data_IF_502838513135
#
_entry.id   IF_502838513135
#
_cell.length_a   1.000
_cell.length_b   1.000
_cell.length_c   1.000
_cell.angle_alpha   90.00
_cell.angle_beta   90.00
_cell.angle_gamma   90.00
#
_symmetry.space_group_name_H-M   'P 1'
#
loop_
_entity.id
_entity.type
_entity.pdbx_description
1 polymer ?
#
# COMPACT_ATOMS: atom_id res chain seq x y z
N UNK A 1 7.36 -10.64 2.51
CA UNK A 1 7.85 -11.60 3.02
C UNK A 1 7.84 -11.13 4.70
N UNK A 2 7.79 -12.09 5.45
CA UNK A 2 7.73 -11.82 6.67
C UNK A 2 9.09 -11.47 7.50
N UNK A 3 9.56 -11.09 8.09
CA UNK A 3 10.81 -10.77 8.67
C UNK A 3 10.77 -11.05 10.28
N UNK A 4 10.56 -12.31 10.24
CA UNK A 4 10.46 -13.07 11.05
C UNK A 4 11.95 -14.58 11.20
N UNK A 5 13.09 -14.39 11.57
CA UNK A 5 14.15 -15.16 12.04
C UNK A 5 13.55 -16.23 12.53
N UNK A 6 12.40 -16.35 13.11
CA UNK A 6 12.17 -17.71 14.24
C UNK A 6 10.51 -18.13 13.55
N UNK A 7 10.28 -17.63 12.42
CA UNK A 7 8.91 -17.98 11.81
C UNK A 7 8.98 -19.57 12.05
N UNK A 8 8.09 -20.36 13.04
CA UNK A 8 7.69 -21.58 12.57
C UNK A 8 7.04 -22.24 11.52
N UNK A 9 7.08 -21.51 10.51
CA UNK A 9 6.20 -21.38 9.26
C UNK A 9 7.38 -22.29 8.17
N UNK A 10 7.75 -23.97 8.90
CA UNK A 10 7.71 -24.41 7.78
C UNK A 10 6.96 -24.54 6.07
N UNK A 11 7.76 -24.03 4.95
CA UNK A 11 7.82 -23.74 3.80
C UNK A 11 6.19 -24.19 3.11
N UNK A 12 5.06 -24.46 3.74
CA UNK A 12 4.02 -25.12 3.19
C UNK A 12 2.71 -24.56 3.57
N UNK A 13 2.42 -24.65 4.75
CA UNK A 13 1.08 -24.71 5.65
C UNK A 13 0.91 -23.01 6.56
N UNK A 14 2.02 -21.90 5.91
CA UNK A 14 1.33 -20.51 6.83
C UNK A 14 0.80 -19.69 5.99
N UNK A 15 -0.02 -18.62 6.54
CA UNK A 15 -0.51 -18.12 5.59
C UNK A 15 -1.37 -16.80 6.67
N UNK A 16 -1.22 -15.59 5.65
CA UNK A 16 -1.78 -14.00 6.88
C UNK A 16 -2.69 -13.80 5.79
N UNK A 17 -3.79 -13.30 6.29
CA UNK A 17 -5.11 -13.26 6.39
C UNK A 17 -5.29 -12.18 6.81
N UNK A 18 -5.06 -10.51 6.03
CA UNK A 18 -5.85 -9.34 7.03
C UNK A 18 -7.30 -9.15 6.21
N UNK A 19 -7.72 -8.45 7.89
CA UNK A 19 -8.78 -8.39 7.86
C UNK A 19 -9.27 -6.72 7.26
N UNK A 20 -9.98 -6.15 6.35
CA UNK A 20 -10.01 -5.01 5.53
C UNK A 20 -11.41 -4.62 5.93
N UNK A 21 -11.14 -3.71 6.97
CA UNK A 21 -12.47 -3.76 7.67
C UNK A 21 -13.21 -1.80 6.43
N UNK A 22 -14.10 -1.99 6.11
CA UNK A 22 -14.78 -0.96 5.01
C UNK A 22 -15.12 0.35 5.85
N UNK A 23 -14.17 1.09 5.89
CA UNK A 23 -14.90 2.03 7.14
C UNK A 23 -14.20 3.43 6.35
N UNK A 24 -14.49 4.62 6.17
CA UNK A 24 -14.38 5.88 5.88
C UNK A 24 -12.43 6.44 7.07
N UNK A 25 -12.93 5.88 7.64
CA UNK A 25 -11.36 6.36 8.32
C UNK A 25 -10.73 4.71 7.91
N UNK A 26 -10.34 4.40 7.09
CA UNK A 26 -9.84 3.07 6.48
C UNK A 26 -8.07 3.41 6.09
N UNK A 27 -8.18 4.66 4.97
CA UNK A 27 -6.95 5.26 4.63
C UNK A 27 -6.06 5.43 5.93
N UNK A 28 -6.96 6.11 7.00
CA UNK A 28 -6.57 6.81 8.08
C UNK A 28 -5.80 6.08 9.07
N UNK A 29 -6.58 4.75 9.33
CA UNK A 29 -5.77 3.97 10.55
C UNK A 29 -4.86 2.90 9.86
N UNK A 30 -5.08 2.41 8.29
CA UNK A 30 -3.95 1.16 8.08
C UNK A 30 -3.11 2.13 7.41
N UNK A 31 -3.27 3.32 6.81
CA UNK A 31 -1.91 4.26 6.11
C UNK A 31 -1.38 5.26 7.16
N UNK A 32 -0.74 5.46 8.47
CA UNK A 32 -0.60 6.39 9.07
C UNK A 32 0.63 6.85 8.27
N UNK A 33 1.23 6.77 7.27
CA UNK A 33 2.20 7.48 6.39
C UNK A 33 2.15 6.66 4.95
N UNK A 34 3.10 7.21 3.91
CA UNK A 34 3.08 6.57 2.46
C UNK A 34 3.53 5.20 2.50
N UNK A 35 4.70 5.04 3.27
CA UNK A 35 5.24 3.66 3.23
C UNK A 35 4.72 2.90 4.91
N UNK A 36 3.81 3.26 5.43
CA UNK A 36 3.89 2.55 6.63
C UNK A 36 2.20 1.86 6.16
N UNK A 37 2.04 0.50 6.62
CA UNK A 37 1.13 -0.04 6.32
C UNK A 37 0.93 -0.78 7.80
N UNK A 38 -0.70 -1.04 8.22
CA UNK A 38 -0.76 -1.40 9.52
C UNK A 38 -2.18 -1.92 9.13
N UNK A 39 -2.25 -3.56 9.60
CA UNK A 39 -3.22 -4.34 9.38
C UNK A 39 -3.53 -5.37 10.59
N UNK A 40 -5.11 -5.18 10.85
CA UNK A 40 -5.32 -6.50 12.19
C UNK A 40 -5.45 -7.46 10.50
N UNK A 41 -5.62 -9.32 11.10
CA UNK A 41 -5.65 -10.27 10.54
C UNK A 41 -4.99 -11.42 11.32
N UNK A 42 -5.68 -12.45 10.71
CA UNK A 42 -5.12 -13.97 11.43
C UNK A 42 -4.22 -14.38 10.95
N UNK A 43 -2.87 -15.17 11.90
CA UNK A 43 -1.80 -15.78 11.31
C UNK A 43 -2.50 -17.21 11.31
N UNK A 44 -2.02 -18.22 10.52
CA UNK A 44 -2.37 -19.25 10.01
C UNK A 44 -1.21 -19.78 10.16
N UNK A 45 -0.63 -20.88 11.72
CA UNK A 45 0.53 -21.62 11.89
C UNK A 45 0.00 -22.84 11.77
N UNK A 46 1.33 -23.47 11.88
CA UNK A 46 1.22 -25.29 11.71
C UNK A 46 -0.22 -25.23 12.12
N UNK A 47 -0.84 -25.51 13.81
CA UNK A 47 -2.00 -25.69 14.04
C UNK A 47 -2.59 -24.95 15.21
N UNK A 48 -2.35 -23.42 15.05
CA UNK A 48 -2.90 -22.47 15.70
C UNK A 48 -3.90 -21.07 14.55
N UNK A 49 -4.27 -20.84 14.46
CA UNK A 49 -4.66 -19.67 14.17
C UNK A 49 -4.54 -18.11 15.29
N UNK A 50 -4.15 -17.46 15.11
CA UNK A 50 -3.96 -16.54 15.82
C UNK A 50 -4.11 -14.81 15.53
N UNK A 51 -5.41 -14.32 15.75
CA UNK A 51 -5.40 -12.48 15.89
C UNK A 51 -3.92 -11.78 15.93
N UNK A 52 -3.57 -11.06 15.04
CA UNK A 52 -2.08 -10.38 14.83
C UNK A 52 -2.17 -9.10 14.48
N UNK A 53 -1.61 -7.62 14.86
CA UNK A 53 -1.20 -6.83 14.09
C UNK A 53 -0.36 -6.78 13.33
N UNK A 54 -0.48 -6.71 12.04
CA UNK A 54 0.97 -6.78 11.11
C UNK A 54 1.18 -5.39 10.87
N UNK A 55 2.09 -4.83 10.86
CA UNK A 55 2.98 -3.52 10.29
C UNK A 55 3.85 -3.96 9.35
N UNK A 56 4.23 -3.11 8.21
CA UNK A 56 5.01 -3.11 7.47
C UNK A 56 5.46 -1.26 7.17
N UNK A 57 7.42 -1.55 6.81
CA UNK A 57 7.54 0.18 6.85
C UNK A 57 8.58 0.38 6.03
N UNK A 58 7.64 -0.77 4.77
CA UNK A 58 8.51 -0.36 3.08
C UNK A 58 7.51 -0.45 2.54
N UNK A 59 6.21 -0.40 2.37
CA UNK A 59 5.33 -0.44 1.36
C UNK A 59 4.39 -1.84 1.39
N UNK A 60 4.78 -2.76 2.53
CA UNK A 60 4.03 -4.10 2.07
C UNK A 60 5.51 -5.20 1.81
N UNK A 61 6.42 -4.67 1.01
CA UNK A 61 7.72 -5.79 1.20
C UNK A 61 8.02 -6.51 2.08
N UNK A 62 8.23 -6.01 2.91
CA UNK A 62 8.61 -6.61 4.16
C UNK A 62 7.44 -6.08 5.22
N UNK A 63 7.14 -7.44 5.99
CA UNK A 63 5.56 -7.51 6.83
C UNK A 63 6.54 -8.02 8.38
N UNK A 64 6.18 -7.25 9.35
CA UNK A 64 6.57 -7.73 11.09
C UNK A 64 5.15 -8.06 11.32
N UNK A 65 5.24 -9.17 12.21
CA UNK A 65 4.21 -9.65 13.51
C UNK A 65 4.15 -9.11 14.30
N UNK A 66 3.17 -8.15 14.93
CA UNK A 66 3.57 -7.54 16.45
C UNK A 66 2.95 -8.82 17.83
N UNK A 67 4.07 -8.57 18.74
CA UNK A 67 4.11 -9.50 19.72
C UNK A 67 2.04 -9.31 20.24
N UNK A 68 1.84 -10.68 20.50
CA UNK A 68 0.20 -11.07 20.72
C UNK A 68 -0.37 -10.07 21.91
N UNK A 69 0.59 -9.73 23.04
CA UNK A 69 0.14 -9.05 24.17
C UNK A 69 -0.11 -7.59 23.99
N UNK A 70 0.25 -7.32 22.93
CA UNK A 70 0.51 -5.73 22.32
C UNK A 70 -1.21 -5.93 21.63
N UNK A 71 -1.52 -5.50 22.44
CA UNK A 71 -3.68 -5.22 22.14
C UNK A 71 -4.00 -3.85 21.02
N UNK A 72 -3.57 -2.81 21.68
CA UNK A 72 -3.49 -1.43 20.72
C UNK A 72 -2.22 -0.79 20.51
N UNK A 73 -1.94 -0.66 19.32
CA UNK A 73 -0.74 0.02 18.64
C UNK A 73 -0.97 1.67 18.21
N UNK A 74 -0.09 2.59 18.11
CA UNK A 74 -0.32 3.87 17.72
C UNK A 74 1.32 3.82 17.01
N UNK A 75 1.41 4.28 16.27
CA UNK A 75 2.53 4.91 15.28
C UNK A 75 2.79 6.40 15.20
N UNK A 76 3.81 6.74 15.53
CA UNK A 76 3.90 8.10 15.92
C UNK A 76 5.09 8.27 15.07
N UNK A 77 5.15 9.94 14.92
CA UNK A 77 6.77 10.03 14.55
C UNK A 77 7.19 10.06 12.81
N UNK A 78 6.28 9.42 12.01
CA UNK A 78 6.37 8.83 11.06
C UNK A 78 6.75 7.57 11.12
N UNK A 79 6.73 6.78 12.17
CA UNK A 79 7.52 5.32 11.83
C UNK A 79 8.68 5.46 13.10
N UNK A 80 9.29 6.40 13.73
CA UNK A 80 10.39 6.82 14.45
C UNK A 80 9.74 6.11 15.92
N UNK A 81 8.27 6.21 16.51
CA UNK A 81 8.00 5.53 17.81
C UNK A 81 6.91 4.38 17.65
N UNK A 82 6.75 3.22 17.59
CA UNK A 82 5.50 2.60 18.18
C UNK A 82 5.69 2.32 19.56
N UNK A 83 4.07 2.80 19.71
CA UNK A 83 3.78 2.74 21.42
C UNK A 83 2.32 1.25 21.10
N UNK A 84 2.53 0.42 21.82
CA UNK A 84 1.62 -0.56 22.45
C UNK A 84 1.48 -0.24 23.91
N UNK A 85 0.26 -0.92 24.12
CA UNK A 85 -0.65 -1.37 25.24
C UNK A 85 -0.84 -3.06 25.47
N UNK A 86 -0.53 -3.29 26.53
CA UNK A 86 -0.34 -4.75 27.21
C UNK A 86 -2.23 -5.15 27.48
N UNK A 87 -3.31 -5.68 27.43
CA UNK A 87 -4.43 -5.81 27.92
C UNK A 87 -4.34 -6.51 29.52
N UNK A 88 -3.26 -7.02 29.84
CA UNK A 88 -3.44 -7.56 31.17
C UNK A 88 -2.17 -7.55 31.99
N UNK A 89 -1.34 -7.03 31.84
CA UNK A 89 -0.48 -6.40 32.74
C UNK A 89 -0.17 -4.82 32.63
N UNK A 90 -0.76 -4.13 32.31
CA UNK A 90 -0.67 -2.64 32.20
C UNK A 90 0.74 -2.13 31.74
N UNK A 91 1.31 -2.72 31.23
CA UNK A 91 2.72 -2.61 30.42
C UNK A 91 2.69 -1.46 29.52
N UNK A 92 3.27 -1.02 29.15
CA UNK A 92 3.47 0.03 27.85
C UNK A 92 4.48 -0.61 26.56
N UNK A 93 4.32 -1.00 25.62
CA UNK A 93 5.35 -1.20 24.61
C UNK A 93 5.93 -0.30 23.85
N UNK A 94 7.79 -0.17 23.94
CA UNK A 94 7.85 0.74 23.08
C UNK A 94 8.89 0.44 22.24
N UNK A 95 8.66 1.05 20.93
CA UNK A 95 9.98 0.70 19.78
C UNK A 95 10.81 1.96 19.33
N UNK A 96 11.62 1.94 18.88
CA UNK A 96 11.79 3.26 18.49
C UNK A 96 12.71 2.80 16.91
N UNK A 97 12.96 1.53 16.58
CA UNK A 97 13.34 1.02 15.55
C UNK A 97 12.28 0.35 14.53
N UNK A 98 11.36 1.01 14.15
CA UNK A 98 10.07 0.07 13.32
C UNK A 98 9.53 -1.34 13.88
N UNK A 99 9.58 -1.53 15.08
CA UNK A 99 9.01 -3.07 15.84
C UNK A 99 9.98 -3.85 15.73
N UNK A 100 11.75 -3.55 15.49
CA UNK A 100 12.40 -4.38 15.35
C UNK A 100 13.14 -4.84 16.73
N UNK A 101 13.02 -3.86 17.68
CA UNK A 101 13.61 -3.86 19.43
C UNK A 101 12.33 -3.57 20.14
N UNK A 102 12.17 -3.63 21.33
CA UNK A 102 10.65 -3.71 22.14
C UNK A 102 11.57 -3.36 23.54
N UNK A 103 10.98 -2.00 24.39
CA UNK A 103 11.28 -1.58 25.32
C UNK A 103 9.91 -2.07 26.09
N UNK A 104 9.87 -2.34 27.39
CA UNK A 104 8.64 -2.56 27.97
C UNK A 104 8.52 -2.05 29.56
N UNK A 105 7.90 -1.23 29.80
CA UNK A 105 7.80 -0.27 31.03
C UNK A 105 6.54 -0.77 31.85
N UNK A 106 6.63 -0.66 33.04
CA UNK A 106 5.55 -1.10 34.29
C UNK A 106 4.92 0.47 34.74
N UNK A 107 3.84 0.79 33.93
CA UNK A 107 3.57 2.35 34.43
C UNK A 107 2.65 2.32 35.70
N UNK A 108 2.41 1.05 36.29
CA UNK A 108 1.30 0.95 37.03
C UNK A 108 -0.43 1.30 37.38
N UNK A 109 -0.33 1.70 35.86
CA UNK A 109 -2.06 2.55 35.74
C UNK A 109 -2.18 1.53 34.65
N UNK A 110 -3.01 0.71 35.52
CA UNK A 110 -4.66 -0.65 34.49
C UNK A 110 -5.10 -0.10 33.49
N UNK A 111 -5.69 -0.71 32.46
CA UNK A 111 -6.55 -0.73 32.02
C UNK A 111 -6.57 0.24 30.49
N UNK A 112 -5.30 0.56 30.15
CA UNK A 112 -5.36 1.52 28.39
C UNK A 112 -6.70 1.59 27.74
N UNK A 113 -7.56 2.00 28.10
CA UNK A 113 -9.04 2.50 26.83
C UNK A 113 -8.46 2.62 25.51
N UNK A 114 -7.57 4.06 25.47
CA UNK A 114 -7.16 4.29 24.28
C UNK A 114 -5.89 4.86 24.14
N UNK A 115 -4.82 5.50 23.16
CA UNK A 115 -3.99 5.59 23.21
C UNK A 115 -4.04 7.21 22.14
N UNK A 116 -4.71 8.01 22.57
CA UNK A 116 -4.83 9.31 21.66
C UNK A 116 -3.69 10.22 21.62
N UNK A 117 -3.01 10.28 19.54
CA UNK A 117 -1.91 11.41 20.17
C UNK A 117 -2.83 12.59 20.40
N UNK A 118 -2.42 13.04 21.34
CA UNK A 118 -2.92 14.76 21.69
C UNK A 118 -3.37 15.55 21.07
N UNK A 119 -4.10 16.10 20.23
CA UNK A 119 -4.09 17.37 19.58
C UNK A 119 -5.75 18.12 20.35
N UNK A 120 -5.65 18.76 21.61
CA UNK A 120 -7.27 18.94 21.64
C UNK A 120 -7.14 20.72 21.89
N UNK A 121 -8.25 21.73 21.70
CA UNK A 121 -8.01 22.80 22.72
C UNK A 121 -8.69 22.82 23.76
N UNK A 122 -9.63 21.70 24.21
CA UNK A 122 -10.63 22.21 25.36
C UNK A 122 -10.64 20.66 26.66
N UNK A 123 -9.82 19.93 26.36
CA UNK A 123 -9.66 18.44 27.03
C UNK A 123 -7.97 18.95 28.16
N UNK A 124 -8.07 19.20 29.21
CA UNK A 124 -6.32 19.08 29.77
C UNK A 124 -6.17 17.59 30.86
N UNK A 125 -6.22 16.64 29.42
CA UNK A 125 -5.61 15.19 29.86
C UNK A 125 -4.06 15.71 29.44
N UNK A 126 -3.04 15.32 30.16
CA UNK A 126 -1.26 15.59 29.65
C UNK A 126 -1.01 14.11 29.85
N UNK A 127 -0.93 13.88 28.47
CA UNK A 127 0.59 12.12 28.88
C UNK A 127 1.38 12.86 28.00
N UNK A 128 2.45 13.52 28.72
CA UNK A 128 3.76 13.75 28.00
C UNK A 128 4.88 12.59 28.35
N UNK A 129 5.06 12.19 27.15
CA UNK A 129 6.38 11.27 26.65
C UNK A 129 7.34 12.46 26.34
N UNK A 130 8.39 13.04 27.11
CA UNK A 130 9.21 13.47 26.95
C UNK A 130 10.62 12.43 25.74
N UNK A 131 10.76 12.85 25.05
CA UNK A 131 11.74 12.34 24.21
C UNK A 131 13.05 13.31 24.04
N UNK A 132 14.07 12.89 24.80
CA UNK A 132 14.88 14.05 25.12
C UNK A 132 15.72 14.38 23.27
N UNK A 133 15.73 15.65 22.99
CA UNK A 133 15.59 16.28 21.90
C UNK A 133 16.38 16.05 21.00
N UNK A 134 17.00 14.86 20.13
CA UNK A 134 18.17 15.05 19.03
C UNK A 134 16.98 14.88 18.14
N UNK A 135 17.56 16.34 17.91
CA UNK A 135 16.86 16.91 16.16
C UNK A 135 17.48 16.22 15.13
N UNK A 136 17.27 16.19 13.72
CA UNK A 136 17.36 14.87 12.49
C UNK A 136 18.70 15.82 11.84
N UNK A 137 19.49 15.57 11.77
CA UNK A 137 20.17 15.91 10.69
C UNK A 137 20.07 15.57 9.45
N UNK A 138 20.43 16.03 8.12
CA UNK A 138 19.97 15.71 6.64
C UNK A 138 20.75 14.25 6.29
N UNK A 139 21.62 13.47 7.29
CA UNK A 139 22.19 12.38 7.11
C UNK A 139 21.77 11.05 7.81
N UNK A 140 20.40 11.95 8.62
CA UNK A 140 19.73 10.65 9.18
C UNK A 140 18.33 9.97 8.24
N UNK A 141 18.55 10.57 7.13
CA UNK A 141 17.65 10.04 6.14
C UNK A 141 18.34 9.19 4.88
N UNK A 142 17.15 8.58 4.85
CA UNK A 142 17.41 7.26 3.27
C UNK A 142 16.61 7.83 2.12
N UNK A 143 16.61 7.58 1.13
CA UNK A 143 15.58 7.59 -0.05
C UNK A 143 14.79 6.31 -0.02
N UNK A 144 13.58 6.44 0.34
CA UNK A 144 12.79 5.17 -0.28
C UNK A 144 12.22 5.35 -1.48
N UNK A 145 12.40 3.75 -2.00
CA UNK A 145 11.28 4.56 -3.48
C UNK A 145 10.01 3.59 -3.30
N UNK A 146 9.22 3.72 -3.94
CA UNK A 146 7.68 3.07 -4.02
C UNK A 146 8.05 1.70 -4.62
N UNK A 147 7.78 0.42 -3.70
CA UNK A 147 7.87 -1.21 -4.13
C UNK A 147 6.92 -1.28 -5.52
N UNK A 148 7.77 -2.09 -6.19
CA UNK A 148 7.43 -2.59 -6.99
C UNK A 148 7.94 -3.84 -7.45
N UNK A 149 7.77 -4.93 -8.22
CA UNK A 149 8.29 -6.21 -8.76
C UNK A 149 9.12 -5.94 -9.52
N UNK A 150 9.34 -5.22 -10.74
CA UNK A 150 10.01 -4.65 -11.34
C UNK A 150 10.80 -3.33 -11.38
N UNK A 151 11.84 -2.86 -11.18
CA UNK A 151 12.39 -1.42 -10.77
C UNK A 151 11.44 -0.74 -9.62
N UNK A 152 11.99 0.59 -10.06
CA UNK A 152 11.53 1.41 -9.43
C UNK A 152 10.75 2.45 -10.11
N UNK A 153 10.30 2.88 -11.14
CA UNK A 153 9.92 3.17 -12.07
C UNK A 153 8.50 3.04 -11.99
N UNK A 154 7.34 3.84 -11.73
CA UNK A 154 5.74 3.99 -11.65
C UNK A 154 5.37 5.19 -12.66
N UNK A 155 4.12 4.47 -13.40
CA UNK A 155 3.87 5.32 -14.61
C UNK A 155 4.87 6.43 -14.98
N UNK A 156 6.04 5.77 -15.66
CA UNK A 156 7.45 6.51 -15.97
C UNK A 156 8.12 7.65 -15.11
N UNK A 157 7.27 7.52 -14.12
CA UNK A 157 8.43 8.03 -12.87
C UNK A 157 8.89 7.56 -11.52
N UNK A 158 10.42 7.40 -11.49
CA UNK A 158 10.80 7.11 -10.39
C UNK A 158 10.46 7.82 -8.95
N UNK A 159 9.30 7.35 -8.59
CA UNK A 159 9.34 8.01 -7.15
C UNK A 159 9.84 7.72 -5.93
N UNK A 160 10.11 8.93 -5.17
CA UNK A 160 11.48 8.67 -3.77
C UNK A 160 10.54 9.74 -3.04
N UNK A 161 10.88 9.15 -1.36
CA UNK A 161 10.60 9.64 -0.34
C UNK A 161 12.05 10.32 0.76
N UNK A 162 11.71 11.38 1.16
CA UNK A 162 13.03 11.25 2.11
C UNK A 162 12.66 10.74 3.20
N UNK A 163 13.28 9.06 4.46
CA UNK A 163 12.44 8.56 5.14
C UNK A 163 13.93 8.56 6.08
N UNK A 164 13.02 9.02 7.23
CA UNK A 164 14.00 8.64 8.44
C UNK A 164 14.42 7.03 8.41
N UNK A 165 15.98 7.38 8.76
CA UNK A 165 16.67 5.86 8.84
C UNK A 165 15.95 4.79 10.10
N UNK A 166 15.91 3.57 10.22
CA UNK A 166 14.79 2.63 11.09
C UNK A 166 16.05 3.08 12.09
N UNK A 167 17.40 3.43 12.06
CA UNK A 167 18.03 3.16 13.50
C UNK A 167 18.51 4.49 13.85
N UNK A 168 18.37 5.49 13.51
CA UNK A 168 18.37 7.51 13.86
C UNK A 168 17.24 7.30 14.93
N UNK A 169 17.18 7.67 16.49
CA UNK A 169 17.08 8.30 17.00
C UNK A 169 16.56 9.61 17.45
N UNK A 170 15.85 10.41 16.21
CA UNK A 170 15.65 11.81 15.78
C UNK A 170 14.32 11.89 15.83
N UNK A 171 13.57 13.00 16.06
CA UNK A 171 12.59 13.42 15.58
C UNK A 171 12.32 14.18 14.64
N UNK A 172 11.69 13.58 13.56
CA UNK A 172 11.08 14.25 12.03
C UNK A 172 10.03 15.42 12.08
N UNK A 173 10.57 16.81 12.35
CA UNK A 173 9.92 17.90 12.76
C UNK A 173 9.51 18.48 11.29
N UNK A 174 9.42 17.48 9.64
CA UNK A 174 8.90 18.09 8.63
C UNK A 174 7.10 17.85 8.68
N UNK A 175 6.68 18.69 8.75
CA UNK A 175 5.13 18.59 8.29
C UNK A 175 4.58 17.83 7.17
N UNK A 176 5.28 18.34 6.25
CA UNK A 176 4.88 17.66 5.06
C UNK A 176 6.14 16.70 4.45
N UNK A 177 6.08 15.54 3.62
CA UNK A 177 6.95 15.12 2.84
C UNK A 177 6.41 15.10 1.21
N UNK A 178 7.43 15.34 0.64
CA UNK A 178 7.33 15.89 -0.60
C UNK A 178 7.84 14.73 -1.20
N UNK A 179 7.13 14.02 -2.40
CA UNK A 179 7.99 13.27 -3.40
C UNK A 179 9.39 13.43 -4.23
N UNK A 180 10.38 13.16 -4.80
CA UNK A 180 10.94 13.52 -5.33
C UNK A 180 10.73 12.81 -6.44
N UNK A 181 10.66 13.29 -7.96
CA UNK A 181 10.35 12.42 -8.82
C UNK A 181 10.99 12.77 -10.22
N UNK A 182 11.63 11.53 -10.42
CA UNK A 182 12.62 11.40 -11.74
C UNK A 182 11.88 10.74 -12.83
N UNK A 183 11.69 11.38 -14.23
CA UNK A 183 11.63 10.49 -15.31
C UNK A 183 12.38 9.30 -15.72
N UNK A 184 11.41 8.23 -15.52
CA UNK A 184 11.90 6.76 -16.24
C UNK A 184 10.82 6.18 -17.38
N UNK A 185 12.04 5.34 -17.83
CA UNK A 185 11.51 4.25 -18.83
C UNK A 185 10.14 3.62 -17.90
N UNK A 186 8.76 3.66 -18.87
CA UNK A 186 7.82 2.93 -18.37
C UNK A 186 8.25 1.43 -18.01
N UNK A 187 7.39 0.73 -16.98
CA UNK A 187 7.56 -0.71 -16.69
C UNK A 187 6.41 -1.38 -17.10
N UNK A 188 6.40 -2.99 -17.29
CA UNK A 188 5.32 -3.17 -17.73
C UNK A 188 3.84 -3.36 -16.75
N UNK A 189 5.01 -3.49 -15.75
CA UNK A 189 3.48 -3.17 -14.30
C UNK A 189 3.02 -1.52 -14.35
N UNK A 190 3.11 -0.74 -15.08
CA UNK A 190 2.24 0.53 -15.26
C UNK A 190 1.19 0.38 -16.72
N UNK A 191 1.64 -0.61 -16.70
CA UNK A 191 0.07 -0.73 -17.58
C UNK A 191 -1.33 -2.01 -16.87
N UNK A 192 -2.59 -1.19 -17.08
CA UNK A 192 -3.28 -2.03 -16.59
C UNK A 192 -3.22 -3.37 -17.36
N UNK A 193 -3.25 -4.91 -16.69
CA UNK A 193 -3.43 -5.91 -17.20
C UNK A 193 -4.62 -6.51 -16.60
N UNK A 194 -5.50 -7.50 -17.07
CA UNK A 194 -6.68 -8.15 -16.49
C UNK A 194 -6.11 -9.69 -15.94
N UNK A 195 -5.86 -9.73 -14.88
CA UNK A 195 -5.19 -11.04 -14.66
C UNK A 195 -5.39 -12.60 -14.21
N UNK A 196 -6.38 -12.27 -15.00
CA UNK A 196 -6.79 -13.73 -16.13
C UNK A 196 -5.80 -14.23 -16.84
N UNK A 197 -5.00 -14.76 -16.71
CA UNK A 197 -4.46 -15.71 -17.24
C UNK A 197 -5.12 -16.09 -18.77
N UNK A 198 -6.14 -16.58 -18.30
CA UNK A 198 -7.16 -16.87 -19.25
C UNK A 198 -8.02 -15.95 -20.34
N UNK A 199 -7.93 -14.61 -19.99
CA UNK A 199 -9.06 -13.54 -20.29
C UNK A 199 -7.59 -12.06 -20.50
N UNK A 200 -6.27 -12.56 -20.78
CA UNK A 200 -5.71 -11.15 -21.71
C UNK A 200 -6.59 -11.56 -22.99
N UNK A 201 -6.96 -10.51 -23.38
CA UNK A 201 -7.54 -10.31 -24.92
C UNK A 201 -6.62 -11.15 -25.56
N UNK A 202 -7.42 -12.21 -26.93
CA UNK A 202 -6.98 -13.18 -27.30
C UNK A 202 -5.71 -12.88 -28.20
N UNK A 203 -4.54 -11.46 -28.08
CA UNK A 203 -3.75 -11.13 -29.05
C UNK A 203 -2.46 -10.98 -28.40
N UNK A 204 -2.53 -11.08 -27.11
CA UNK A 204 -1.15 -11.43 -26.67
C UNK A 204 -1.04 -12.11 -25.57
N UNK A 205 0.60 -12.55 -25.31
CA UNK A 205 1.04 -13.57 -24.35
C UNK A 205 2.24 -13.38 -23.58
N UNK A 206 2.42 -13.31 -22.61
CA UNK A 206 3.55 -12.68 -21.76
C UNK A 206 4.74 -13.82 -21.97
N UNK A 207 5.87 -13.45 -22.29
CA UNK A 207 7.07 -14.01 -22.40
C UNK A 207 8.55 -12.90 -21.89
N UNK A 208 9.47 -13.53 -21.13
CA UNK A 208 10.04 -12.67 -20.94
C UNK A 208 10.20 -11.56 -20.02
N UNK A 209 9.17 -11.17 -19.64
CA UNK A 209 8.53 -10.16 -19.35
C UNK A 209 8.32 -8.62 -20.54
N UNK A 210 8.19 -9.39 -21.52
CA UNK A 210 7.85 -8.64 -22.75
C UNK A 210 6.18 -9.47 -23.31
N UNK A 211 5.09 -8.65 -23.61
CA UNK A 211 4.33 -8.25 -24.65
C UNK A 211 4.63 -8.81 -26.03
N UNK A 212 4.21 -10.17 -26.41
CA UNK A 212 4.47 -10.56 -27.71
C UNK A 212 2.98 -10.44 -28.19
N UNK A 213 2.47 -9.87 -29.16
CA UNK A 213 1.28 -10.04 -29.72
C UNK A 213 0.73 -11.28 -30.76
N UNK A 214 -0.07 -11.98 -30.34
CA UNK A 214 -0.22 -13.37 -31.30
C UNK A 214 -0.28 -13.22 -32.52
N UNK A 215 0.54 -13.66 -33.81
CA UNK A 215 0.72 -13.13 -34.88
C UNK A 215 -0.30 -13.83 -35.95
N UNK A 216 -1.09 -14.76 -35.20
CA UNK A 216 -2.42 -15.38 -35.83
C UNK A 216 -3.44 -14.10 -35.91
N UNK A 217 -3.92 -12.95 -35.46
CA UNK A 217 -4.94 -11.57 -35.69
C UNK A 217 -4.78 -11.02 -36.85
N UNK A 218 -4.32 -10.94 -37.47
CA UNK A 218 -4.83 -10.40 -38.95
C UNK A 218 -6.31 -9.60 -39.26
N UNK A 219 -6.25 -8.66 -38.45
CA UNK A 219 -7.87 -7.64 -39.09
C UNK A 219 -7.10 -6.54 -38.83
N UNK A 220 -7.87 -5.84 -39.70
CA UNK A 220 -8.40 -3.83 -39.93
C UNK A 220 -8.88 -3.36 -38.89
N UNK A 221 -8.56 -2.17 -38.95
CA UNK A 221 -9.50 -1.62 -37.81
C UNK A 221 -11.09 -0.85 -37.86
N UNK A 222 -11.72 -1.49 -37.09
CA UNK A 222 -13.03 -0.37 -36.88
C UNK A 222 -12.80 0.35 -35.58
N UNK A 223 -14.11 0.87 -35.58
CA UNK A 223 -14.46 2.34 -34.82
C UNK A 223 -15.37 1.82 -33.87
N UNK A 224 -14.86 1.82 -32.39
CA UNK A 224 -15.88 1.05 -31.43
C UNK A 224 -16.38 2.34 -31.14
N UNK A 225 -17.73 2.29 -30.32
CA UNK A 225 -18.98 2.93 -28.94
C UNK A 225 -18.92 2.51 -28.16
N UNK A 226 -19.38 3.36 -27.35
CA UNK A 226 -20.50 2.66 -26.26
C UNK A 226 -21.50 2.51 -26.11
N UNK A 227 -21.83 1.57 -25.54
CA UNK A 227 -23.41 1.39 -25.40
C UNK A 227 -24.30 2.32 -24.52
N UNK A 228 -23.77 3.04 -24.14
CA UNK A 228 -24.70 4.11 -23.76
C UNK A 228 -24.06 5.68 -24.34
N UNK A 229 -23.67 5.46 -25.02
CA UNK A 229 -23.44 6.74 -26.02
C UNK A 229 -22.66 7.79 -25.70
N UNK A 230 -21.67 7.27 -24.51
CA UNK A 230 -20.40 8.03 -24.03
C UNK A 230 -19.13 8.32 -25.04
N UNK A 231 -18.57 8.79 -24.45
CA UNK A 231 -17.55 9.08 -25.64
C UNK A 231 -16.70 7.64 -25.37
N UNK A 232 -16.62 6.88 -26.11
CA UNK A 232 -15.11 5.71 -26.16
C UNK A 232 -13.99 6.11 -26.12
N UNK A 233 -13.26 5.72 -25.35
CA UNK A 233 -11.83 5.92 -25.20
C UNK A 233 -10.92 4.74 -25.86
N UNK A 234 -11.38 4.77 -27.76
CA UNK A 234 -10.97 3.92 -28.48
C UNK A 234 -9.41 4.03 -28.55
N UNK A 235 -8.68 4.66 -28.00
CA UNK A 235 -6.80 4.43 -27.74
C UNK A 235 -6.39 3.50 -26.76
N UNK A 236 -7.35 3.05 -25.86
CA UNK A 236 -7.51 2.07 -25.14
C UNK A 236 -7.76 1.28 -24.92
N UNK A 237 -8.52 0.27 -25.91
CA UNK A 237 -8.78 -0.89 -26.26
C UNK A 237 -7.20 -1.85 -26.10
N UNK A 238 -7.11 -2.22 -25.39
CA UNK A 238 -5.98 -3.85 -25.28
C UNK A 238 -4.45 -3.31 -24.69
N UNK A 239 -4.66 -1.76 -24.58
CA UNK A 239 -3.41 -1.40 -23.53
C UNK A 239 -4.00 -0.03 -23.07
N UNK A 240 -4.06 0.22 -21.88
CA UNK A 240 -4.46 1.29 -20.87
C UNK A 240 -3.35 1.79 -21.01
N UNK A 241 -3.40 3.10 -21.90
CA UNK A 241 -2.07 4.25 -22.37
C UNK A 241 -2.03 5.17 -21.00
N UNK A 242 -1.34 5.29 -20.69
CA UNK A 242 -1.14 6.32 -19.34
C UNK A 242 -1.43 7.82 -19.91
N UNK A 243 -1.76 8.84 -19.11
CA UNK A 243 -1.73 10.08 -19.82
C UNK A 243 -0.53 10.29 -20.22
N UNK A 244 -1.13 10.89 -21.65
CA UNK A 244 0.49 11.17 -23.01
C UNK A 244 1.23 12.32 -21.91
N UNK A 245 0.92 12.60 -20.84
CA UNK A 245 2.22 13.37 -20.06
C UNK A 245 2.64 13.28 -19.26
N UNK A 246 2.41 11.60 -18.88
CA UNK A 246 2.84 10.73 -17.82
C UNK A 246 4.30 9.86 -18.21
N UNK A 247 4.26 9.27 -19.41
CA UNK A 247 5.63 8.73 -19.85
C UNK A 247 5.47 8.31 -21.32
N UNK A 248 6.68 7.94 -22.01
CA UNK A 248 6.60 8.16 -23.10
C UNK A 248 7.20 6.09 -23.29
N UNK A 249 5.99 5.96 -24.26
CA UNK A 249 6.15 4.46 -24.27
C UNK A 249 7.43 4.11 -25.38
N UNK A 250 7.96 2.78 -24.97
CA UNK A 250 9.12 2.58 -25.83
C UNK A 250 7.93 2.12 -27.51
N UNK A 251 8.75 2.53 -28.32
CA UNK A 251 7.91 2.59 -30.12
C UNK A 251 7.39 1.11 -30.56
N UNK A 252 6.76 0.71 -30.40
CA UNK A 252 6.01 -0.69 -30.89
C UNK A 252 4.69 -0.06 -31.69
N UNK A 253 5.30 -0.64 -32.83
CA UNK A 253 4.26 -0.94 -34.03
C UNK A 253 2.80 -1.49 -34.29
N UNK A 254 1.94 -0.85 -34.16
CA UNK A 254 0.67 -1.08 -33.74
C UNK A 254 -0.05 -1.84 -34.47
N UNK A 255 -1.48 -2.64 -33.49
CA UNK A 255 -2.88 -2.83 -34.44
C UNK A 255 -3.48 -3.81 -33.35
N UNK A 256 -5.04 -3.71 -33.66
CA UNK A 256 -6.04 -3.27 -32.84
C UNK A 256 -7.10 -4.56 -32.86
N UNK A 257 -8.25 -4.53 -31.51
CA UNK A 257 -9.48 -4.33 -31.60
C UNK A 257 -10.88 -5.69 -31.41
N UNK A 258 -11.78 -5.39 -30.82
CA UNK A 258 -13.52 -6.15 -30.71
C UNK A 258 -14.06 -4.81 -31.18
N UNK A 259 -15.52 -4.91 -31.01
CA UNK A 259 -16.20 -4.17 -31.43
C UNK A 259 -17.38 -2.98 -30.51
N UNK A 260 -17.44 -3.58 -29.07
CA UNK A 260 -17.44 -2.49 -28.14
C UNK A 260 -16.35 -1.64 -27.46
N UNK A 261 -16.33 -0.52 -27.32
CA UNK A 261 -15.46 0.13 -26.32
C UNK A 261 -15.57 -0.37 -24.98
N UNK A 262 -14.36 -0.53 -24.54
CA UNK A 262 -14.49 -1.37 -22.86
C UNK A 262 -14.16 -0.25 -22.00
N UNK A 263 -13.60 1.16 -22.35
CA UNK A 263 -13.91 1.85 -21.14
C UNK A 263 -14.43 3.28 -22.25
N UNK A 264 -15.60 3.87 -21.10
CA UNK A 264 -16.67 4.88 -21.33
C UNK A 264 -16.11 6.01 -20.25
N UNK A 265 -16.18 7.03 -20.47
CA UNK A 265 -15.81 8.63 -19.55
C UNK A 265 -17.37 9.08 -18.72
N UNK A 266 -17.15 8.82 -17.87
CA UNK A 266 -18.23 9.74 -17.10
C UNK A 266 -17.41 10.99 -16.52
N UNK A 267 -18.16 11.54 -16.53
CA UNK A 267 -18.27 12.88 -16.25
C UNK A 267 -17.10 13.76 -14.69
N UNK A 268 -17.26 12.61 -14.13
CA UNK A 268 -16.78 12.77 -12.41
C UNK A 268 -15.44 12.78 -12.52
N UNK A 269 -14.79 13.97 -11.70
CA UNK A 269 -13.46 13.90 -11.31
C UNK A 269 -13.07 12.85 -9.68
N UNK A 270 -12.04 12.27 -10.40
CA UNK A 270 -11.87 11.15 -9.49
C UNK A 270 -10.15 11.71 -8.51
N UNK A 271 -10.15 11.04 -7.34
CA UNK A 271 -8.82 11.46 -6.80
C UNK A 271 -7.84 10.36 -6.87
N UNK A 272 -6.78 10.91 -7.50
CA UNK A 272 -5.88 9.92 -7.74
C UNK A 272 -5.19 9.38 -6.68
N UNK A 273 -5.12 9.60 -5.25
CA UNK A 273 -4.51 8.91 -4.41
C UNK A 273 -5.74 7.78 -3.85
N UNK A 274 -6.80 8.08 -4.33
CA UNK A 274 -7.77 7.00 -4.12
C UNK A 274 -7.34 5.32 -4.99
N UNK A 275 -6.84 6.02 -6.19
CA UNK A 275 -6.67 5.03 -7.28
C UNK A 275 -4.73 4.21 -6.98
N UNK A 276 -4.05 4.77 -6.21
CA UNK A 276 -2.58 4.53 -5.79
C UNK A 276 -2.92 3.30 -4.97
N UNK A 277 -4.00 3.46 -3.72
CA UNK A 277 -4.29 2.85 -2.92
C UNK A 277 -4.67 1.05 -2.86
N UNK A 278 -5.36 1.23 -3.83
CA UNK A 278 -6.14 0.37 -4.47
C UNK A 278 -5.09 -0.54 -5.34
N UNK A 279 -4.39 0.15 -5.75
CA UNK A 279 -3.04 -0.56 -6.98
C UNK A 279 -2.01 -1.27 -6.02
N UNK A 280 -1.52 -0.83 -4.51
CA UNK A 280 -1.15 -1.88 -3.76
C UNK A 280 -0.89 -2.24 -3.02
N UNK A 281 -2.52 -2.58 -2.66
CA UNK A 281 -3.10 -4.45 -2.24
C UNK A 281 -3.34 -4.72 -3.13
N UNK A 282 -3.42 -4.64 -4.78
CA UNK A 282 -3.48 -5.73 -5.70
C UNK A 282 -1.78 -6.45 -6.15
N UNK A 283 -0.79 -5.80 -5.77
CA UNK A 283 0.11 -5.96 -5.69
C UNK A 283 0.87 -7.02 -4.60
N UNK A 284 0.46 -7.09 -3.98
CA UNK A 284 0.26 -7.71 -2.28
C UNK A 284 -0.18 -9.14 -3.28
N UNK A 285 0.82 -10.52 -3.14
CA UNK A 285 0.07 -11.88 -3.63
C UNK A 285 -0.78 -12.52 -2.77
N UNK A 286 -1.61 -11.81 -2.29
CA UNK A 286 -2.24 -12.58 -0.73
C UNK A 286 -3.34 -13.35 -1.85
N UNK A 287 -3.32 -14.47 -1.58
CA UNK A 287 -4.33 -15.48 -2.35
C UNK A 287 -5.16 -15.51 -1.97
N UNK A 288 -5.69 -14.77 -0.78
CA UNK A 288 -7.39 -14.60 -0.36
C UNK A 288 -7.69 -12.88 0.21
N UNK A 289 -8.00 -11.86 -0.75
CA UNK A 289 -8.25 -10.55 0.09
C UNK A 289 -9.74 -11.12 -0.71
N UNK A 290 -10.89 -10.61 0.34
CA UNK A 290 -11.90 -9.92 -0.16
C UNK A 290 -11.92 -8.62 -0.48
N UNK A 291 -12.09 -8.00 -1.73
CA UNK A 291 -12.27 -6.83 -1.81
C UNK A 291 -13.73 -5.91 -1.54
N UNK A 292 -13.44 -5.02 -0.89
CA UNK A 292 -14.49 -3.99 -0.85
C UNK A 292 -14.67 -2.98 -2.01
N UNK A 293 -16.55 -2.90 -2.65
CA UNK A 293 -16.16 -1.90 -3.61
C UNK A 293 -16.79 -0.80 -2.68
N UNK A 294 -16.20 0.26 -2.84
CA UNK A 294 -17.33 1.76 -2.02
C UNK A 294 -17.87 2.38 -3.44
N UNK A 295 -18.63 1.84 -3.54
CA UNK A 295 -19.40 2.73 -4.42
C UNK A 295 -20.34 3.99 -4.42
N UNK A 296 -19.62 4.94 -4.53
CA UNK A 296 -20.30 6.26 -4.19
C UNK A 296 -21.98 6.42 -3.90
N UNK A 297 -22.65 5.79 -4.07
CA UNK A 297 -24.11 5.96 -3.92
C UNK A 297 -25.03 4.80 -2.66
N UNK A 298 -24.24 5.15 -1.66
CA UNK A 298 -24.80 4.54 -0.15
C UNK A 298 -25.11 6.09 0.67
N UNK A 299 -26.05 6.74 0.18
CA UNK A 299 -26.54 8.01 1.33
C UNK A 299 -27.65 7.52 0.48
N UNK A 300 -28.47 7.69 2.17
CA UNK A 300 -29.66 8.15 2.28
C UNK A 300 -31.05 6.62 1.89
N UNK A 301 -31.50 5.97 2.88
CA UNK A 301 -32.56 6.18 3.89
C UNK A 301 -32.70 5.96 5.37
#
# INVERSE_FOLDING_TARGET
MFDNKNSDCDQRICGVEFELICSTDMIKSNFPEKWILKFQGKFYGKRSVSHRTFVSFDGGKIWKMLDSRIHKSIILNRGGLIIGTESTHSRIFVSYHEGSEWYKDHNGADNFIYIVPLEFPDNRVVAAINYDRYIVQGDDFENWYIPRYHGNCFQGHQISYLKKKPFDMCFDNRTFILPTMNECTCSIEDFHWYGHFDHSEPKYYYIDNFCISDPLTNQTPQVNVCRDGRKPLNQFNGFTKLDTDICSPRQTISEAHSEDAEYCISDGKYDINQILAFKYLYTLKIHSMKACLITKDTFCQ
#
